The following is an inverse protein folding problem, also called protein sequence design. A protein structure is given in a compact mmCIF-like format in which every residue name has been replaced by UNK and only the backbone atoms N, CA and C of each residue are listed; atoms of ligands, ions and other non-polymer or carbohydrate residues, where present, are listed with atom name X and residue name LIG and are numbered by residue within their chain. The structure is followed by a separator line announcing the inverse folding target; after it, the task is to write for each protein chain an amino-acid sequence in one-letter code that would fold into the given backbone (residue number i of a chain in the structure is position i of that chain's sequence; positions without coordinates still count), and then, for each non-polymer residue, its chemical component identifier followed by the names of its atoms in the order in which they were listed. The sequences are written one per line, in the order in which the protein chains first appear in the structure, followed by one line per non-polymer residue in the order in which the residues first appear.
data_IF_909260885572
#
_entry.id   IF_909260885572
#
_cell.length_a   1.000
_cell.length_b   1.000
_cell.length_c   1.000
_cell.angle_alpha   90.00
_cell.angle_beta   90.00
_cell.angle_gamma   90.00
#
_symmetry.space_group_name_H-M   'P 1'
#
loop_
_entity.id
_entity.type
_entity.pdbx_description
1 polymer ?
#
# COMPACT_ATOMS: atom_id res chain seq x y z
N UNK A 1 28.16 -35.54 13.91
CA UNK A 1 29.40 -35.32 14.23
C UNK A 1 29.93 -33.82 15.04
N UNK A 2 29.01 -33.69 16.46
CA UNK A 2 29.42 -32.79 17.06
C UNK A 2 30.14 -32.12 16.96
N UNK A 3 31.17 -32.56 17.27
CA UNK A 3 32.86 -32.49 17.69
C UNK A 3 33.70 -31.60 16.36
N UNK A 4 33.52 -31.92 14.91
CA UNK A 4 33.94 -31.21 14.04
C UNK A 4 34.01 -29.80 13.90
N UNK A 5 35.50 -30.00 13.52
CA UNK A 5 36.23 -28.43 14.37
C UNK A 5 36.41 -27.39 12.36
N UNK A 6 37.15 -28.65 11.75
CA UNK A 6 37.57 -28.36 10.12
C UNK A 6 36.74 -29.16 9.29
N UNK A 7 36.49 -28.24 8.34
CA UNK A 7 35.61 -29.07 7.12
C UNK A 7 36.68 -28.41 6.07
N UNK A 8 36.81 -29.34 5.22
CA UNK A 8 37.21 -29.40 3.62
C UNK A 8 36.45 -29.82 2.86
N UNK A 9 35.96 -29.11 1.94
CA UNK A 9 34.71 -29.76 0.80
C UNK A 9 35.62 -28.89 -0.55
N UNK A 10 37.13 -28.31 -0.65
CA UNK A 10 37.54 -27.76 -1.77
C UNK A 10 37.67 -28.46 -2.74
N UNK A 11 37.76 -27.96 -4.51
CA UNK A 11 37.94 -28.76 -5.24
C UNK A 11 36.94 -29.86 -5.49
N UNK A 12 35.55 -29.63 -5.13
CA UNK A 12 34.58 -30.12 -5.68
C UNK A 12 34.08 -29.76 -6.75
N UNK A 13 34.26 -29.94 -8.13
CA UNK A 13 33.50 -29.36 -9.20
C UNK A 13 32.14 -29.55 -9.16
N UNK A 14 30.97 -30.29 -8.74
CA UNK A 14 30.11 -30.85 -8.58
C UNK A 14 28.86 -30.34 -7.62
N UNK A 15 30.01 -29.73 -7.17
CA UNK A 15 29.04 -29.07 -5.39
C UNK A 15 28.83 -27.62 -5.96
N UNK A 16 28.02 -27.73 -6.54
CA UNK A 16 27.52 -26.08 -6.73
C UNK A 16 26.05 -25.75 -5.81
N UNK A 17 25.39 -26.48 -5.16
CA UNK A 17 24.61 -26.34 -3.75
C UNK A 17 24.88 -26.93 -2.55
N UNK A 18 24.78 -26.52 -1.72
CA UNK A 18 24.61 -26.62 -0.51
C UNK A 18 23.32 -26.40 0.28
N UNK A 19 22.75 -27.76 0.94
CA UNK A 19 21.42 -27.10 1.49
C UNK A 19 21.58 -26.81 2.53
N UNK A 20 20.54 -25.62 2.90
CA UNK A 20 20.47 -24.74 3.59
C UNK A 20 20.81 -25.12 5.14
N UNK A 21 20.11 -26.38 5.50
CA UNK A 21 20.18 -27.52 6.54
C UNK A 21 21.58 -28.25 6.55
N UNK A 22 22.72 -28.58 5.84
CA UNK A 22 23.33 -29.28 5.66
C UNK A 22 24.29 -29.01 6.56
N UNK A 23 24.91 -28.44 7.55
CA UNK A 23 25.37 -28.19 8.71
C UNK A 23 24.61 -28.02 10.07
N UNK A 24 23.38 -28.07 10.08
CA UNK A 24 23.24 -27.81 11.40
C UNK A 24 23.94 -28.68 12.58
N UNK A 25 24.05 -29.59 12.12
CA UNK A 25 24.79 -30.81 13.41
C UNK A 25 26.38 -30.16 14.02
N UNK A 26 26.94 -29.39 13.03
CA UNK A 26 28.09 -29.48 13.15
C UNK A 26 28.43 -28.33 13.72
N UNK A 27 27.87 -27.92 14.80
CA UNK A 27 27.99 -27.03 16.40
C UNK A 27 29.23 -26.54 16.23
N UNK A 28 30.39 -27.02 16.37
CA UNK A 28 31.22 -26.30 16.58
C UNK A 28 32.54 -26.52 15.71
N UNK A 29 32.36 -26.17 14.35
CA UNK A 29 32.81 -26.12 12.74
C UNK A 29 33.77 -24.51 13.53
N UNK A 30 34.60 -24.17 12.81
CA UNK A 30 35.46 -22.98 13.07
C UNK A 30 36.61 -22.40 11.66
N UNK A 31 36.70 -23.93 10.63
CA UNK A 31 37.00 -23.88 9.74
C UNK A 31 36.50 -24.83 8.66
N UNK A 32 35.97 -23.59 7.61
CA UNK A 32 35.24 -23.96 6.02
C UNK A 32 35.82 -24.06 4.92
N UNK A 33 36.16 -24.54 4.36
CA UNK A 33 36.82 -24.51 2.98
C UNK A 33 36.11 -25.24 1.57
N UNK A 34 35.60 -24.35 1.21
CA UNK A 34 34.68 -24.64 -0.12
C UNK A 34 35.44 -24.13 -1.37
N UNK A 35 36.56 -23.99 -1.23
CA UNK A 35 37.02 -23.22 -2.38
C UNK A 35 37.35 -24.36 -3.93
N UNK A 36 36.74 -23.68 -4.71
CA UNK A 36 37.00 -24.19 -6.44
C UNK A 36 35.92 -25.27 -6.42
N UNK A 37 34.80 -25.08 -6.18
CA UNK A 37 33.77 -26.04 -6.04
C UNK A 37 32.67 -25.38 -6.75
N UNK A 38 32.59 -24.56 -7.79
CA UNK A 38 31.88 -23.61 -8.64
C UNK A 38 30.40 -23.41 -8.19
N UNK A 39 30.28 -22.86 -7.21
CA UNK A 39 29.63 -22.46 -6.24
C UNK A 39 29.14 -21.17 -6.63
N UNK A 40 27.87 -20.54 -6.87
CA UNK A 40 27.68 -19.38 -7.04
C UNK A 40 26.65 -18.61 -5.72
N UNK A 41 26.32 -19.18 -5.12
CA UNK A 41 25.41 -19.01 -4.22
C UNK A 41 25.66 -19.61 -2.99
N UNK A 42 25.40 -19.01 -1.53
CA UNK A 42 25.38 -19.59 0.01
C UNK A 42 24.47 -19.18 0.77
N UNK A 43 24.02 -20.47 1.86
CA UNK A 43 22.69 -19.39 2.26
C UNK A 43 23.15 -18.31 3.37
N UNK A 44 22.57 -17.53 3.74
CA UNK A 44 22.68 -16.90 5.11
C UNK A 44 22.84 -17.95 6.44
N UNK A 45 21.79 -18.63 6.22
CA UNK A 45 21.54 -19.60 7.22
C UNK A 45 22.34 -20.69 7.16
N UNK A 46 22.97 -21.07 6.29
CA UNK A 46 24.42 -22.21 5.73
C UNK A 46 24.60 -22.74 7.50
N UNK A 47 25.11 -21.89 7.99
CA UNK A 47 25.91 -21.58 9.10
C UNK A 47 26.03 -20.45 9.89
N UNK A 48 26.01 -20.05 11.41
CA UNK A 48 26.26 -19.08 12.12
C UNK A 48 28.23 -18.76 11.59
N UNK A 49 27.84 -17.37 10.73
CA UNK A 49 29.21 -17.28 10.10
C UNK A 49 30.04 -16.28 11.35
N UNK A 50 29.30 -16.04 12.20
CA UNK A 50 30.45 -15.22 13.44
C UNK A 50 31.45 -16.29 13.94
N UNK A 51 30.98 -17.48 13.79
CA UNK A 51 31.55 -18.43 14.47
C UNK A 51 32.48 -19.28 13.93
N UNK A 52 33.00 -19.02 12.58
CA UNK A 52 34.00 -19.26 11.77
C UNK A 52 34.94 -18.29 12.20
N UNK A 53 36.58 -19.27 12.45
CA UNK A 53 37.78 -18.39 12.76
C UNK A 53 38.48 -18.69 11.70
N UNK A 54 38.14 -19.35 10.37
CA UNK A 54 38.63 -19.71 9.36
C UNK A 54 37.96 -19.83 7.94
N UNK A 55 37.52 -19.37 6.63
CA UNK A 55 36.71 -19.49 5.63
C UNK A 55 37.35 -19.31 4.53
N UNK A 56 37.71 -19.94 3.52
CA UNK A 56 37.88 -20.29 2.14
C UNK A 56 37.04 -20.48 1.48
N UNK A 57 36.36 -19.60 0.48
CA UNK A 57 35.63 -19.04 -0.59
C UNK A 57 36.01 -19.00 -2.16
N UNK A 58 37.44 -18.67 -2.26
CA UNK A 58 38.17 -18.53 -3.57
C UNK A 58 37.95 -19.84 -4.84
N UNK A 59 38.06 -18.90 -5.77
CA UNK A 59 37.96 -19.68 -6.89
C UNK A 59 36.49 -20.09 -7.14
N UNK A 60 35.80 -19.39 -6.83
CA UNK A 60 34.10 -19.53 -7.12
C UNK A 60 33.36 -18.39 -7.65
N UNK A 61 32.31 -19.39 -8.53
CA UNK A 61 31.62 -17.99 -9.73
C UNK A 61 30.78 -17.30 -9.32
N UNK A 62 30.81 -16.36 -7.63
CA UNK A 62 29.81 -15.57 -7.29
C UNK A 62 29.38 -14.87 -7.93
N UNK A 63 27.30 -15.34 -7.63
CA UNK A 63 26.50 -14.41 -7.83
C UNK A 63 26.20 -13.43 -6.81
N UNK A 64 26.82 -12.27 -7.18
CA UNK A 64 26.10 -10.85 -6.32
C UNK A 64 24.81 -10.55 -6.54
N UNK A 65 23.64 -11.44 -6.04
CA UNK A 65 22.50 -10.32 -5.89
C UNK A 65 22.24 -10.12 -4.46
N UNK A 66 21.03 -9.91 -4.31
CA UNK A 66 20.72 -8.81 -2.72
C UNK A 66 20.69 -9.87 -2.33
N UNK A 67 20.30 -11.16 -1.84
CA UNK A 67 20.31 -12.05 -0.59
C UNK A 67 22.32 -12.41 -0.16
N UNK A 68 23.11 -12.71 -1.36
CA UNK A 68 24.45 -12.74 -0.89
C UNK A 68 24.81 -11.35 -0.24
N UNK A 69 24.36 -10.19 -0.98
CA UNK A 69 25.13 -8.70 -0.42
C UNK A 69 24.46 -8.83 0.76
N UNK A 70 23.36 -9.39 1.38
CA UNK A 70 22.78 -8.74 2.40
C UNK A 70 23.76 -9.63 3.55
N UNK A 71 24.56 -10.72 3.70
CA UNK A 71 25.33 -11.15 4.67
C UNK A 71 27.00 -11.02 4.16
N UNK A 72 27.42 -11.39 2.93
CA UNK A 72 28.29 -12.01 2.53
C UNK A 72 29.40 -10.74 2.58
N UNK A 73 29.02 -9.57 2.36
CA UNK A 73 30.09 -8.16 2.55
C UNK A 73 30.49 -8.43 4.07
N UNK A 74 30.13 -8.44 5.20
CA UNK A 74 29.84 -8.46 6.42
C UNK A 74 30.93 -9.45 6.97
N UNK A 75 30.57 -10.70 6.45
CA UNK A 75 31.38 -12.04 6.51
C UNK A 75 32.59 -12.09 6.13
N UNK A 76 32.68 -11.68 4.71
CA UNK A 76 34.49 -11.23 4.18
C UNK A 76 34.98 -10.19 4.98
N UNK A 77 34.80 -8.98 5.48
CA UNK A 77 35.40 -8.45 6.31
C UNK A 77 35.79 -8.66 7.49
N UNK A 78 34.76 -9.40 8.25
CA UNK A 78 34.65 -10.13 9.66
C UNK A 78 36.39 -11.05 9.38
N UNK A 79 36.32 -11.70 8.35
CA UNK A 79 37.23 -12.80 8.48
C UNK A 79 38.38 -12.45 7.37
N UNK A 80 38.30 -11.39 6.99
CA UNK A 80 39.29 -10.28 5.78
C UNK A 80 39.85 -10.98 4.50
N UNK A 81 38.61 -11.74 4.06
CA UNK A 81 38.66 -12.28 2.56
C UNK A 81 38.79 -11.36 1.63
N UNK A 82 39.14 -11.31 0.83
CA UNK A 82 40.01 -10.08 0.21
C UNK A 82 39.88 -10.47 -1.83
N UNK A 83 39.98 -11.78 -1.92
CA UNK A 83 40.14 -12.80 -3.27
C UNK A 83 38.52 -13.07 -3.56
N UNK A 84 37.65 -12.51 -3.00
CA UNK A 84 36.19 -12.66 -3.26
C UNK A 84 36.05 -11.94 -4.61
N UNK A 85 35.30 -12.17 -5.79
CA UNK A 85 34.99 -11.44 -6.52
C UNK A 85 33.59 -11.88 -7.61
N UNK A 86 33.02 -10.97 -7.49
CA UNK A 86 31.49 -11.48 -8.44
C UNK A 86 32.05 -11.58 -9.64
N UNK A 87 31.17 -13.00 -9.86
CA UNK A 87 31.09 -12.96 -11.69
C UNK A 87 29.74 -12.86 -12.01
N UNK A 88 28.70 -12.79 -11.57
CA UNK A 88 27.14 -12.29 -12.11
C UNK A 88 26.57 -11.22 -10.69
N UNK A 89 25.62 -10.32 -11.03
CA UNK A 89 25.45 -10.21 -12.38
C UNK A 89 26.22 -9.11 -13.30
N UNK A 90 25.83 -8.36 -14.52
CA UNK A 90 27.07 -8.14 -15.37
C UNK A 90 27.05 -6.66 -14.47
N UNK A 91 26.37 -6.13 -13.87
CA UNK A 91 26.56 -4.94 -12.92
C UNK A 91 27.45 -4.73 -11.85
N UNK A 92 28.05 -6.14 -11.34
CA UNK A 92 28.58 -6.33 -10.46
C UNK A 92 29.85 -6.90 -10.48
N UNK A 93 30.01 -7.66 -12.15
CA UNK A 93 30.75 -8.48 -12.73
C UNK A 93 32.60 -8.14 -12.08
N UNK A 94 33.58 -8.70 -11.79
CA UNK A 94 34.40 -8.14 -11.16
C UNK A 94 34.79 -7.10 -10.01
N UNK A 95 33.74 -6.88 -9.92
CA UNK A 95 34.01 -6.36 -8.31
C UNK A 95 34.39 -7.15 -7.25
N UNK A 96 34.82 -6.59 -6.10
CA UNK A 96 35.11 -7.35 -4.96
C UNK A 96 34.07 -7.35 -3.92
N UNK A 97 33.71 -8.03 -3.24
CA UNK A 97 32.70 -8.61 -2.46
C UNK A 97 32.49 -7.32 -1.20
N UNK A 98 33.77 -7.18 -0.79
CA UNK A 98 34.14 -6.25 0.11
C UNK A 98 34.02 -4.92 -0.20
N UNK A 99 33.88 -4.59 -1.29
CA UNK A 99 33.88 -2.96 -2.06
C UNK A 99 32.19 -3.47 -1.67
N UNK A 100 30.88 -3.89 -1.78
CA UNK A 100 29.68 -4.01 -1.69
C UNK A 100 28.89 -3.61 -0.85
N UNK A 101 28.46 -2.56 -0.54
CA UNK A 101 27.27 -1.86 0.56
C UNK A 101 26.53 -3.63 0.93
N UNK A 102 26.28 -3.64 1.99
CA UNK A 102 25.38 -4.81 2.92
C UNK A 102 24.15 -4.75 3.05
N UNK A 103 23.88 -3.07 2.93
CA UNK A 103 22.45 -2.93 2.56
C UNK A 103 21.91 -3.13 1.02
N UNK A 104 21.39 -3.86 0.55
CA UNK A 104 20.38 -4.18 -0.74
C UNK A 104 18.98 -3.72 -0.46
N UNK A 105 18.47 -2.84 -0.97
CA UNK A 105 17.11 -2.77 -0.80
C UNK A 105 16.07 -3.09 -2.43
N UNK A 106 16.33 -4.41 -1.93
CA UNK A 106 15.12 -5.24 -3.80
C UNK A 106 14.22 -4.39 -3.23
N UNK A 107 13.71 -3.68 -4.17
CA UNK A 107 12.28 -3.47 -4.57
C UNK A 107 11.32 -4.35 -5.24
N UNK A 108 11.05 -5.01 -3.83
CA UNK A 108 10.38 -6.38 -4.66
C UNK A 108 9.40 -6.23 -5.68
N UNK A 109 8.60 -7.17 -6.29
CA UNK A 109 7.79 -6.85 -7.30
C UNK A 109 6.87 -6.81 -6.76
N UNK A 110 6.16 -6.80 -5.76
CA UNK A 110 4.92 -6.13 -5.68
C UNK A 110 5.41 -3.97 -5.37
N UNK A 111 6.18 -3.83 -5.09
CA UNK A 111 6.67 -2.28 -5.00
C UNK A 111 6.51 -2.00 -6.13
N UNK A 112 6.94 -2.94 -7.58
CA UNK A 112 7.19 -2.19 -8.72
C UNK A 112 5.42 -2.27 -9.18
N UNK A 113 4.31 -3.02 -8.82
CA UNK A 113 3.27 -3.38 -9.18
C UNK A 113 2.77 -2.26 -8.40
N UNK A 114 2.80 -2.18 -7.12
CA UNK A 114 2.64 -0.36 -6.82
C UNK A 114 2.53 0.97 -7.59
N UNK A 115 3.70 0.91 -7.67
CA UNK A 115 3.80 1.68 -8.63
C UNK A 115 3.03 2.17 -9.96
N UNK A 116 3.52 0.99 -10.77
CA UNK A 116 2.83 0.78 -11.95
C UNK A 116 1.11 1.33 -11.41
N UNK A 117 0.58 0.45 -10.78
CA UNK A 117 -0.64 0.72 -10.76
C UNK A 117 -1.11 1.99 -10.48
N UNK A 118 -0.45 2.67 -9.24
CA UNK A 118 -0.73 4.27 -8.58
C UNK A 118 -0.09 5.45 -9.81
N UNK A 119 0.40 4.86 -10.96
CA UNK A 119 0.90 5.79 -12.11
C UNK A 119 -0.68 5.60 -13.15
N UNK A 120 -0.86 4.27 -13.28
CA UNK A 120 -1.92 4.51 -13.67
C UNK A 120 -3.50 5.05 -13.73
N UNK A 121 -3.39 4.69 -12.25
CA UNK A 121 -4.87 5.57 -11.65
C UNK A 121 -4.49 7.16 -11.51
N UNK A 122 -3.38 7.82 -11.58
CA UNK A 122 -2.88 9.17 -11.67
C UNK A 122 -3.38 9.58 -13.43
N UNK A 123 -3.02 8.80 -13.92
CA UNK A 123 -3.37 9.15 -15.10
C UNK A 123 -4.47 9.23 -16.03
N UNK A 124 -4.95 8.14 -15.10
CA UNK A 124 -6.86 7.82 -15.77
C UNK A 124 -7.25 8.95 -15.00
N UNK A 125 -7.05 9.68 -13.93
CA UNK A 125 -7.98 10.37 -13.20
C UNK A 125 -7.51 11.95 -13.96
N UNK A 126 -6.03 12.51 -14.16
CA UNK A 126 -6.13 13.48 -14.94
C UNK A 126 -6.72 13.35 -16.43
N UNK A 127 -6.67 12.42 -17.22
CA UNK A 127 -7.65 12.16 -18.49
C UNK A 127 -9.15 12.25 -18.36
N UNK A 128 -9.61 11.93 -17.30
CA UNK A 128 -10.84 12.47 -17.02
C UNK A 128 -11.32 13.17 -16.24
N UNK A 129 -10.76 14.32 -16.01
CA UNK A 129 -10.55 15.80 -15.31
C UNK A 129 -10.67 16.38 -16.58
N UNK A 130 -9.67 16.14 -17.72
CA UNK A 130 -9.49 16.85 -18.76
C UNK A 130 -10.62 16.77 -19.94
N UNK A 131 -10.86 15.64 -19.54
CA UNK A 131 -12.62 15.09 -20.57
C UNK A 131 -13.33 15.84 -19.72
N UNK A 132 -13.70 15.63 -18.74
CA UNK A 132 -14.73 16.21 -17.79
C UNK A 132 -14.59 18.28 -18.23
N UNK A 133 -13.63 19.02 -17.84
CA UNK A 133 -13.18 20.06 -18.70
C UNK A 133 -13.84 20.65 -19.85
N UNK A 134 -13.36 19.65 -21.09
CA UNK A 134 -13.56 19.92 -22.44
C UNK A 134 -15.18 19.61 -22.52
N UNK A 135 -15.74 19.04 -21.83
CA UNK A 135 -17.46 18.55 -22.00
C UNK A 135 -17.72 19.76 -21.69
N UNK A 136 -17.66 20.17 -20.16
CA UNK A 136 -18.32 21.39 -19.63
C UNK A 136 -17.84 22.76 -20.27
N UNK A 137 -16.37 22.85 -20.98
CA UNK A 137 -16.76 23.87 -21.68
C UNK A 137 -17.49 23.83 -23.23
N UNK A 138 -17.23 23.06 -23.74
CA UNK A 138 -18.78 22.71 -25.07
C UNK A 138 -20.09 22.77 -24.71
N UNK A 139 -20.44 22.48 -23.38
CA UNK A 139 -21.81 23.02 -23.00
C UNK A 139 -22.14 24.02 -22.21
N UNK A 140 -20.75 25.33 -22.16
CA UNK A 140 -21.33 26.12 -22.14
C UNK A 140 -21.37 27.11 -23.24
N UNK A 141 -20.61 26.63 -24.27
CA UNK A 141 -20.78 26.97 -25.61
C UNK A 141 -22.01 26.95 -26.53
N UNK A 142 -22.82 26.08 -25.62
CA UNK A 142 -24.05 25.69 -26.40
C UNK A 142 -25.20 26.59 -25.64
N UNK A 143 -25.10 26.72 -24.62
CA UNK A 143 -25.79 27.34 -23.71
C UNK A 143 -25.79 29.10 -23.70
N UNK A 144 -24.53 29.31 -24.64
CA UNK A 144 -24.63 31.00 -25.06
C UNK A 144 -25.04 31.09 -26.53
N UNK A 145 -25.64 30.43 -27.23
CA UNK A 145 -26.31 30.95 -28.66
C UNK A 145 -27.59 30.49 -28.64
N UNK A 146 -28.37 31.02 -27.99
CA UNK A 146 -29.87 31.30 -27.74
C UNK A 146 -30.64 32.26 -27.35
N UNK A 147 -29.66 33.14 -26.99
CA UNK A 147 -30.77 34.61 -26.68
C UNK A 147 -30.28 35.76 -27.73
N UNK A 148 -30.51 35.99 -28.38
CA UNK A 148 -31.18 37.14 -29.27
C UNK A 148 -31.80 37.16 -30.45
N UNK A 149 -33.28 37.43 -30.18
CA UNK A 149 -34.44 38.34 -30.83
C UNK A 149 -35.66 37.94 -30.61
N UNK A 150 -36.31 38.20 -29.76
CA UNK A 150 -37.76 39.75 -29.35
C UNK A 150 -38.77 38.45 -30.38
N UNK A 151 -39.63 38.13 -29.10
CA UNK A 151 -41.21 38.36 -28.91
C UNK A 151 -42.41 38.27 -30.06
N UNK A 152 -42.84 36.80 -29.84
CA UNK A 152 -44.72 36.89 -29.38
C UNK A 152 -45.50 37.54 -30.45
N UNK A 153 -46.71 37.23 -30.21
CA UNK A 153 -47.96 36.28 -30.39
C UNK A 153 -49.14 35.52 -31.27
N UNK A 154 -49.82 34.62 -30.85
CA UNK A 154 -51.08 34.40 -31.20
C UNK A 154 -51.56 33.61 -32.80
N UNK A 155 -52.43 32.52 -32.60
CA UNK A 155 -53.04 31.83 -33.70
C UNK A 155 -52.60 30.32 -33.53
N UNK A 156 -53.16 29.30 -32.88
CA UNK A 156 -53.31 28.09 -33.26
C UNK A 156 -54.12 27.61 -34.59
N UNK A 157 -54.03 27.10 -35.71
CA UNK A 157 -54.72 25.81 -36.02
C UNK A 157 -53.89 24.84 -36.84
N UNK A 158 -54.00 24.09 -36.45
CA UNK A 158 -53.22 22.75 -37.43
C UNK A 158 -54.39 22.30 -38.83
N UNK A 159 -53.38 21.69 -40.00
CA UNK A 159 -53.92 20.68 -40.98
C UNK A 159 -52.15 19.89 -40.95
N UNK A 160 -52.54 18.48 -40.28
CA UNK A 160 -53.27 17.40 -40.51
C UNK A 160 -52.64 16.48 -41.78
N UNK A 161 -52.17 15.07 -41.04
CA UNK A 161 -51.98 13.85 -41.92
C UNK A 161 -52.87 12.94 -40.63
N UNK A 162 -53.97 12.99 -39.92
CA UNK A 162 -54.98 11.82 -40.57
C UNK A 162 -54.89 10.92 -39.67
N UNK A 163 -55.97 9.78 -39.22
CA UNK A 163 -57.18 9.88 -38.82
C UNK A 163 -57.90 9.03 -37.89
N UNK A 164 -59.00 9.22 -37.45
CA UNK A 164 -59.97 9.94 -37.27
C UNK A 164 -61.15 9.39 -36.34
N UNK A 165 -61.73 10.25 -35.86
CA UNK A 165 -63.37 10.43 -35.36
C UNK A 165 -63.64 9.90 -33.95
N UNK A 166 -64.28 11.14 -32.67
CA UNK A 166 -65.54 11.49 -32.72
C UNK A 166 -66.60 10.31 -32.25
N UNK A 167 -67.32 10.76 -31.12
CA UNK A 167 -68.19 10.08 -30.20
C UNK A 167 -67.64 9.94 -29.32
N UNK A 168 -68.53 10.56 -28.15
CA UNK A 168 -69.79 11.17 -27.35
C UNK A 168 -70.82 9.70 -27.29
N UNK A 169 -71.17 10.15 -26.02
CA UNK A 169 -72.28 9.46 -24.55
C UNK A 169 -72.36 8.11 -24.95
N UNK A 170 -73.23 7.16 -24.25
CA UNK A 170 -73.23 7.35 -22.54
C UNK A 170 -73.90 6.03 -21.97
N UNK A 171 -73.23 5.51 -21.16
CA UNK A 171 -73.67 4.52 -19.65
C UNK A 171 -73.45 5.23 -18.57
N UNK A 172 -73.74 6.44 -18.74
CA UNK A 172 -75.08 6.81 -17.37
C UNK A 172 -74.57 6.63 -15.83
N UNK A 173 -73.53 7.40 -15.57
CA UNK A 173 -74.33 7.69 -14.05
C UNK A 173 -73.75 6.95 -12.58
N UNK A 174 -73.70 7.95 -11.60
CA UNK A 174 -73.15 9.17 -11.41
C UNK A 174 -72.37 9.32 -10.55
N UNK A 175 -71.36 10.77 -10.03
CA UNK A 175 -71.63 11.58 -9.02
C UNK A 175 -72.30 10.93 -8.04
N UNK A 176 -71.13 11.05 -6.73
CA UNK A 176 -72.18 11.29 -5.86
C UNK A 176 -70.72 11.50 -4.75
N UNK A 177 -70.80 13.21 -4.44
CA UNK A 177 -69.78 14.03 -3.27
C UNK A 177 -70.24 13.53 -2.21
N UNK A 178 -69.01 13.44 -1.52
CA UNK A 178 -68.89 13.92 -0.03
C UNK A 178 -70.10 12.97 0.97
N UNK A 179 -69.41 12.66 2.26
CA UNK A 179 -69.67 12.75 3.46
C UNK A 179 -68.73 12.42 4.45
N UNK A 180 -68.54 13.05 5.55
CA UNK A 180 -67.59 12.09 6.85
C UNK A 180 -68.13 11.25 7.57
N UNK A 181 -67.03 11.41 8.36
CA UNK A 181 -67.24 10.80 9.89
C UNK A 181 -67.52 8.90 10.10
N UNK A 182 -66.58 9.08 11.09
CA UNK A 182 -66.71 7.94 12.33
C UNK A 182 -67.97 6.67 12.22
N UNK A 183 -67.65 5.42 12.94
CA UNK A 183 -67.10 4.94 14.34
C UNK A 183 -66.99 3.84 14.28
N UNK A 184 -66.13 3.04 15.03
CA UNK A 184 -66.06 2.02 16.29
C UNK A 184 -65.20 1.06 16.45
N UNK A 185 -64.80 0.28 17.27
CA UNK A 185 -64.10 1.13 18.42
C UNK A 185 -62.81 0.01 18.78
N UNK A 186 -62.71 0.55 19.95
CA UNK A 186 -61.59 -0.01 21.27
C UNK A 186 -60.36 -0.72 21.06
N UNK A 187 -58.99 -0.02 21.44
CA UNK A 187 -58.98 0.86 22.65
C UNK A 187 -57.75 1.62 22.85
N UNK A 188 -57.69 2.31 23.35
CA UNK A 188 -56.22 3.30 24.48
C UNK A 188 -55.43 3.52 23.81
N UNK A 189 -54.59 4.50 23.27
CA UNK A 189 -53.67 5.48 23.18
C UNK A 189 -53.90 6.56 24.22
N UNK A 190 -52.11 7.25 24.26
CA UNK A 190 -52.56 8.80 24.60
C UNK A 190 -51.76 8.93 26.01
N UNK A 191 -50.73 10.28 26.16
CA UNK A 191 -50.15 10.89 25.24
C UNK A 191 -49.13 11.41 25.81
N UNK A 192 -48.29 12.17 25.47
CA UNK A 192 -47.14 13.03 25.28
C UNK A 192 -47.56 14.55 25.90
N UNK A 193 -46.17 15.29 26.49
CA UNK A 193 -46.70 16.66 27.10
C UNK A 193 -45.18 17.15 27.02
N UNK A 194 -44.99 17.97 26.37
CA UNK A 194 -43.82 19.43 25.86
C UNK A 194 -43.06 19.78 27.38
N UNK A 195 -42.11 20.33 26.67
CA UNK A 195 -41.67 21.61 26.81
C UNK A 195 -41.16 22.24 28.74
N UNK A 196 -40.18 23.17 28.17
CA UNK A 196 -39.63 24.23 29.16
C UNK A 196 -37.97 24.01 30.00
N UNK A 197 -37.02 24.66 29.93
CA UNK A 197 -36.49 25.28 30.65
C UNK A 197 -36.31 25.94 31.90
N UNK A 198 -35.50 26.15 32.85
CA UNK A 198 -34.52 26.09 33.99
C UNK A 198 -35.03 26.59 35.39
N UNK A 199 -34.05 26.80 36.40
CA UNK A 199 -32.81 25.95 36.67
C UNK A 199 -32.81 25.63 38.44
N UNK A 200 -31.58 25.51 38.78
CA UNK A 200 -31.30 25.58 40.16
C UNK A 200 -31.34 24.59 41.54
N UNK A 201 -30.05 24.39 42.05
CA UNK A 201 -30.03 23.71 43.60
C UNK A 201 -30.30 22.31 43.75
N UNK A 202 -29.40 21.52 44.55
CA UNK A 202 -27.99 22.02 45.45
C UNK A 202 -27.35 20.94 45.47
N UNK A 203 -25.96 20.35 45.52
CA UNK A 203 -24.46 20.50 46.40
C UNK A 203 -24.74 19.25 47.08
N UNK A 204 -23.27 18.51 46.82
CA UNK A 204 -23.04 18.23 47.89
C UNK A 204 -21.34 17.51 47.75
N UNK A 205 -20.51 18.45 47.68
CA UNK A 205 -19.34 18.12 48.05
C UNK A 205 -18.38 16.66 47.99
N UNK A 206 -17.17 17.01 47.85
CA UNK A 206 -15.86 17.82 47.83
C UNK A 206 -14.73 17.12 47.31
N UNK A 207 -13.64 17.83 46.87
CA UNK A 207 -12.63 18.15 47.04
C UNK A 207 -11.76 16.87 46.30
N UNK A 208 -10.50 17.06 46.13
CA UNK A 208 -9.47 18.33 45.60
C UNK A 208 -8.45 17.56 44.47
N UNK A 209 -8.11 18.35 43.43
CA UNK A 209 -6.94 19.35 43.52
C UNK A 209 -5.53 19.10 43.51
N UNK A 210 -4.38 18.70 43.34
CA UNK A 210 -3.74 19.70 41.77
C UNK A 210 -2.65 19.14 41.62
N UNK A 211 -2.72 18.02 40.12
CA UNK A 211 -1.85 19.41 39.07
C UNK A 211 -0.39 20.10 39.25
N UNK A 212 -0.12 20.05 38.17
CA UNK A 212 0.91 21.22 37.85
C UNK A 212 2.62 20.69 37.83
N UNK A 213 3.00 20.13 36.22
CA UNK A 213 3.79 21.87 35.81
C UNK A 213 5.17 21.70 36.01
N UNK A 214 5.65 21.88 34.71
CA UNK A 214 5.80 22.20 33.32
C UNK A 214 7.81 22.25 33.03
N UNK A 215 7.67 21.97 31.38
CA UNK A 215 8.34 22.94 30.97
C UNK A 215 10.11 22.77 31.38
N UNK A 216 10.86 22.69 30.27
CA UNK A 216 11.18 23.34 29.20
C UNK A 216 12.81 23.07 28.44
N UNK A 217 12.58 23.17 27.06
CA UNK A 217 13.73 24.28 26.44
C UNK A 217 15.45 23.34 25.96
N UNK A 218 15.00 23.06 24.84
CA UNK A 218 16.17 23.50 23.51
C UNK A 218 17.87 23.68 23.96
N UNK A 219 18.72 22.79 23.25
CA UNK A 219 19.97 23.73 22.85
C UNK A 219 20.87 22.78 22.08
N UNK A 220 21.00 23.42 21.15
CA UNK A 220 21.86 22.09 19.76
C UNK A 220 23.70 22.07 20.20
N UNK A 221 24.28 21.28 19.30
CA UNK A 221 25.42 21.24 18.88
C UNK A 221 26.58 20.17 19.88
N UNK A 222 27.02 19.40 18.90
CA UNK A 222 28.43 18.85 18.62
C UNK A 222 29.32 19.22 19.36
N UNK A 223 30.49 18.00 19.65
CA UNK A 223 31.65 17.54 20.10
C UNK A 223 32.05 16.01 20.14
N UNK A 224 33.25 15.48 19.07
CA UNK A 224 34.27 15.48 19.09
C UNK A 224 35.47 14.99 20.29
N UNK A 225 35.95 14.17 20.07
CA UNK A 225 37.66 13.68 19.86
C UNK A 225 37.17 12.31 21.50
N UNK A 226 38.09 11.44 21.32
CA UNK A 226 40.11 11.30 20.99
C UNK A 226 39.65 10.43 19.80
#
# INVERSE_FOLDING_TARGET
LPDLERLNLSRCPKLHHIDENAFDSLLNLKSLDLSLCEIRRLSPVLIDWSRLQSLDLSGNPWHCDCEQLSFLPEVARFLNLTDLVCATPEEYALKLIVELPSSCSSMSGIHMVLVIVAGALTLISVLSFALFYHRNRLHFDCCTRNDDHSSAPLYAHSLLISSANAYDKSDLLSNTTFYSSSTNQNSTSTNSSNRSSPPAYTATRNVDIADDNENGDDYYSSMLIP
#
